data_IF_888329534853
#
_entry.id   IF_888329534853
#
_cell.length_a   1.000
_cell.length_b   1.000
_cell.length_c   1.000
_cell.angle_alpha   90.00
_cell.angle_beta   90.00
_cell.angle_gamma   90.00
#
_symmetry.space_group_name_H-M   'P 1'
#
loop_
_entity.id
_entity.type
_entity.pdbx_description
1 polymer ?
#
# COMPACT_ATOMS: atom_id res chain seq x y z
N UNK A 1 10.73 -14.32 2.92
CA UNK A 1 9.82 -13.25 2.34
C UNK A 1 9.88 -11.59 2.34
N UNK A 2 8.99 -11.33 1.13
CA UNK A 2 9.87 -9.89 1.23
C UNK A 2 8.45 -9.27 1.21
N UNK A 3 7.93 -7.58 1.62
CA UNK A 3 7.62 -7.23 1.80
C UNK A 3 7.56 -5.98 1.19
N UNK A 4 6.64 -5.31 0.37
CA UNK A 4 6.79 -3.99 -0.28
C UNK A 4 5.49 -3.03 0.71
N UNK A 5 5.49 -2.16 1.37
CA UNK A 5 4.49 -1.58 2.19
C UNK A 5 4.30 -0.55 1.20
N UNK A 6 3.54 0.11 1.59
CA UNK A 6 2.72 1.62 0.51
C UNK A 6 3.42 2.08 -0.27
N UNK A 7 3.28 1.07 -1.52
CA UNK A 7 3.96 1.32 -3.15
C UNK A 7 2.58 2.43 -3.79
N UNK A 8 3.93 2.98 -4.32
CA UNK A 8 3.30 4.17 -5.40
C UNK A 8 2.63 5.49 -4.02
N UNK A 9 2.94 5.78 -2.88
CA UNK A 9 2.60 6.92 -2.08
C UNK A 9 3.72 7.93 -2.50
N UNK A 10 5.07 7.10 -2.93
CA UNK A 10 6.03 8.31 -3.35
C UNK A 10 6.06 8.20 -4.81
N UNK A 11 6.32 9.12 -5.85
CA UNK A 11 5.90 8.77 -7.07
C UNK A 11 7.73 7.99 -7.17
N UNK A 12 8.01 6.98 -7.71
CA UNK A 12 9.56 6.56 -7.77
C UNK A 12 10.13 7.18 -8.78
N UNK A 13 11.25 7.93 -8.44
CA UNK A 13 12.25 8.26 -9.83
C UNK A 13 12.33 7.43 -10.97
N UNK A 14 12.77 6.92 -12.50
CA UNK A 14 13.10 6.53 -12.92
C UNK A 14 14.00 5.87 -12.71
N UNK A 15 15.10 6.09 -11.80
CA UNK A 15 15.97 4.86 -11.12
C UNK A 15 16.10 4.24 -9.67
N UNK A 16 14.60 5.19 -9.78
CA UNK A 16 14.07 4.03 -8.55
C UNK A 16 13.27 3.09 -8.59
N UNK A 17 12.73 3.35 -9.69
CA UNK A 17 12.01 2.56 -10.66
C UNK A 17 12.44 0.87 -10.80
N UNK A 18 13.66 1.19 -11.63
CA UNK A 18 14.60 -0.14 -12.12
C UNK A 18 15.18 -1.64 -10.99
N UNK A 19 15.04 -1.12 -9.79
CA UNK A 19 15.84 -1.55 -9.00
C UNK A 19 14.19 -2.24 -8.83
N UNK A 20 12.80 -1.68 -8.81
CA UNK A 20 11.65 -2.13 -7.90
C UNK A 20 11.37 -3.17 -8.77
N UNK A 21 11.52 -2.73 -10.22
CA UNK A 21 11.23 -3.90 -11.01
C UNK A 21 12.01 -5.35 -11.00
N UNK A 22 13.62 -4.96 -10.74
CA UNK A 22 14.63 -6.04 -10.96
C UNK A 22 14.18 -6.97 -9.87
N UNK A 23 13.30 -6.20 -8.43
CA UNK A 23 13.38 -6.92 -7.23
C UNK A 23 11.85 -7.94 -7.33
N UNK A 24 11.10 -7.34 -8.54
CA UNK A 24 9.72 -8.24 -8.10
C UNK A 24 9.72 -9.13 -9.71
N UNK A 25 11.09 -8.96 -10.14
CA UNK A 25 11.47 -10.09 -11.19
C UNK A 25 12.52 -11.22 -10.77
N UNK A 26 12.91 -10.49 -9.36
CA UNK A 26 13.89 -11.70 -8.66
C UNK A 26 13.26 -12.64 -8.02
N UNK A 27 11.87 -11.99 -7.55
CA UNK A 27 11.12 -12.09 -6.50
C UNK A 27 10.30 -13.63 -7.01
N UNK A 28 9.95 -13.21 -8.51
CA UNK A 28 8.77 -14.02 -9.34
C UNK A 28 8.96 -15.44 -9.38
N UNK A 29 8.38 -16.61 -8.62
CA UNK A 29 8.39 -18.01 -8.55
C UNK A 29 9.61 -18.68 -7.73
N UNK A 30 10.05 -17.47 -6.85
CA UNK A 30 11.36 -18.06 -6.21
C UNK A 30 11.07 -17.28 -4.63
N UNK A 31 10.65 -16.42 -4.77
CA UNK A 31 10.26 -15.76 -3.13
C UNK A 31 8.26 -15.55 -2.86
N UNK A 32 8.14 -15.70 -1.76
CA UNK A 32 6.74 -14.47 -1.40
C UNK A 32 6.85 -13.47 -1.32
N UNK A 33 5.82 -12.81 -2.03
CA UNK A 33 5.98 -11.04 -1.79
C UNK A 33 4.64 -10.86 -1.40
N UNK A 34 5.06 -9.79 -0.23
CA UNK A 34 3.38 -9.34 -0.58
C UNK A 34 3.93 -7.82 -0.63
N UNK A 35 2.42 -7.17 -1.34
CA UNK A 35 2.89 -5.97 -1.52
C UNK A 35 1.48 -5.38 -1.38
N UNK A 36 0.98 -4.32 -0.62
CA UNK A 36 0.11 -2.96 -0.39
C UNK A 36 0.52 -1.65 -1.02
N UNK A 37 -0.80 -1.63 -1.22
CA UNK A 37 -0.82 -0.25 -2.40
C UNK A 37 -1.99 0.69 -1.91
N UNK A 38 -2.30 2.00 -1.77
CA UNK A 38 -3.33 2.49 -1.93
C UNK A 38 -3.76 2.66 -3.43
N UNK A 39 -3.01 2.48 -4.47
CA UNK A 39 -3.23 2.94 -5.58
C UNK A 39 -3.92 1.61 -6.52
N UNK A 40 -4.77 1.80 -6.98
CA UNK A 40 -5.31 0.91 -8.38
C UNK A 40 -3.83 0.40 -9.20
N UNK A 41 -4.22 -0.10 -9.93
CA UNK A 41 -3.60 -0.92 -10.86
C UNK A 41 -3.06 -0.09 -11.87
N UNK A 42 -4.32 0.51 -12.44
CA UNK A 42 -3.95 1.18 -13.59
C UNK A 42 -3.56 2.65 -13.40
N UNK A 43 -2.82 3.05 -11.81
CA UNK A 43 -2.21 4.20 -11.88
C UNK A 43 -0.76 2.99 -11.39
N UNK A 44 -0.20 2.41 -11.44
CA UNK A 44 1.10 1.80 -10.99
C UNK A 44 2.21 2.41 -12.23
N UNK A 45 1.56 2.55 -13.17
CA UNK A 45 2.42 3.99 -14.72
C UNK A 45 3.12 5.24 -13.92
N UNK A 46 2.78 5.84 -12.84
CA UNK A 46 3.18 6.73 -12.07
C UNK A 46 4.32 5.85 -11.15
N UNK A 47 4.73 5.31 -10.94
CA UNK A 47 5.50 4.31 -9.57
C UNK A 47 6.53 3.65 -10.81
N UNK A 48 5.89 3.10 -11.52
CA UNK A 48 6.98 2.44 -12.18
C UNK A 48 7.63 3.47 -13.52
N UNK A 49 7.45 4.04 -14.06
CA UNK A 49 7.54 5.35 -15.18
C UNK A 49 7.62 4.87 -16.31
N UNK A 50 6.95 3.53 -16.93
CA UNK A 50 6.38 3.31 -18.33
C UNK A 50 5.35 2.36 -17.94
N UNK A 51 4.61 2.31 -19.24
CA UNK A 51 3.70 1.40 -19.22
C UNK A 51 3.61 -0.31 -19.38
N UNK A 52 5.23 -0.03 -20.61
CA UNK A 52 5.45 -1.54 -20.52
C UNK A 52 6.47 -2.33 -19.42
N UNK A 53 7.36 -1.42 -18.95
CA UNK A 53 7.47 -2.08 -17.31
C UNK A 53 6.58 -2.59 -16.63
N UNK A 54 5.44 -1.54 -16.40
CA UNK A 54 4.29 -1.98 -15.32
C UNK A 54 3.83 -2.75 -15.51
N UNK A 55 3.38 -2.98 -17.23
CA UNK A 55 2.53 -4.48 -17.35
C UNK A 55 3.29 -5.42 -17.04
N UNK A 56 4.41 -5.65 -17.61
CA UNK A 56 5.65 -6.33 -17.17
C UNK A 56 5.74 -6.80 -15.54
N UNK A 57 5.74 -5.53 -14.55
CA UNK A 57 6.14 -6.46 -13.17
C UNK A 57 4.70 -6.50 -12.99
N UNK A 58 3.43 -6.11 -13.66
CA UNK A 58 2.07 -6.83 -12.92
C UNK A 58 2.00 -7.70 -13.27
N UNK A 59 1.98 -8.58 -14.78
CA UNK A 59 2.22 -10.07 -14.88
C UNK A 59 3.01 -11.18 -14.25
N UNK A 60 3.98 -10.77 -13.84
CA UNK A 60 4.53 -11.25 -13.14
C UNK A 60 4.06 -11.36 -11.87
N UNK A 61 3.67 -10.48 -11.10
CA UNK A 61 3.02 -10.44 -9.82
C UNK A 61 1.72 -10.99 -9.87
N UNK A 62 0.60 -10.77 -10.96
CA UNK A 62 -0.28 -11.53 -10.66
C UNK A 62 -0.59 -12.84 -11.14
N UNK A 63 0.38 -13.77 -11.59
CA UNK A 63 0.57 -14.72 -12.32
C UNK A 63 0.20 -15.97 -11.34
N UNK A 64 0.90 -15.78 -9.96
CA UNK A 64 0.70 -16.74 -8.74
C UNK A 64 0.10 -15.78 -7.41
N UNK A 65 -1.12 -14.75 -7.42
CA UNK A 65 -1.21 -13.94 -6.18
C UNK A 65 -2.91 -13.92 -6.07
N UNK A 66 -3.12 -13.51 -4.87
CA UNK A 66 -4.46 -13.55 -4.18
C UNK A 66 -4.16 -12.11 -3.75
N UNK A 67 -4.91 -11.46 -4.50
CA UNK A 67 -5.25 -9.96 -4.55
C UNK A 67 -6.81 -9.52 -3.10
N UNK A 68 -6.30 -9.12 -2.59
CA UNK A 68 -7.13 -8.77 -1.62
C UNK A 68 -7.66 -6.83 -1.30
N UNK A 69 -8.90 -6.67 -1.84
CA UNK A 69 -9.42 -5.72 -1.67
C UNK A 69 -9.77 -4.78 -0.32
N UNK A 70 -8.93 -4.02 0.43
CA UNK A 70 -9.35 -3.32 1.18
C UNK A 70 -10.64 -2.19 1.13
N UNK A 71 -11.67 -2.07 1.63
CA UNK A 71 -13.03 -1.22 1.72
C UNK A 71 -13.17 -0.97 3.36
N UNK A 72 -13.19 0.33 3.31
CA UNK A 72 -13.23 0.27 4.59
C UNK A 72 -12.87 1.61 5.07
N UNK A 73 -13.65 2.56 6.57
CA UNK A 73 -12.96 3.91 6.83
C UNK A 73 -11.75 3.02 7.47
N UNK A 74 -10.44 4.68 7.76
CA UNK A 74 -9.33 4.31 8.46
C UNK A 74 -9.43 4.15 9.79
N UNK A 75 -8.81 3.04 10.08
CA UNK A 75 -8.48 2.56 11.36
C UNK A 75 -8.55 3.75 12.84
N UNK A 76 -7.07 4.50 11.66
CA UNK A 76 -6.60 5.79 13.04
C UNK A 76 -7.88 6.82 12.41
N UNK A 77 -8.18 6.58 11.46
CA UNK A 77 -9.66 7.67 12.08
C UNK A 77 -10.24 7.54 13.12
N UNK A 78 -11.34 6.04 13.16
CA UNK A 78 -11.97 5.36 13.75
C UNK A 78 -11.16 5.54 15.66
N UNK A 79 -10.03 5.21 15.82
CA UNK A 79 -9.04 5.91 16.68
C UNK A 79 -9.46 7.13 17.38
N UNK A 80 -8.77 7.99 16.20
CA UNK A 80 -8.87 9.50 16.51
C UNK A 80 -10.30 10.00 17.29
N UNK A 81 -11.53 9.59 16.58
CA UNK A 81 -12.13 10.35 16.91
C UNK A 81 -12.91 9.25 18.49
N UNK A 82 -12.28 7.89 18.21
CA UNK A 82 -12.94 7.59 20.01
C UNK A 82 -12.07 8.35 20.79
N UNK A 83 -10.68 8.64 20.75
CA UNK A 83 -10.04 9.40 21.92
C UNK A 83 -10.36 10.65 22.08
N UNK A 84 -10.88 11.19 21.04
CA UNK A 84 -11.45 12.87 21.17
C UNK A 84 -12.57 12.83 22.03
N UNK A 85 -13.79 11.42 21.73
CA UNK A 85 -14.98 11.53 22.63
C UNK A 85 -14.98 10.90 24.21
N UNK A 86 -13.64 10.26 24.48
CA UNK A 86 -13.34 10.35 25.73
C UNK A 86 -13.31 11.63 26.67
N UNK A 87 -12.43 12.26 25.77
CA UNK A 87 -11.39 13.70 26.35
C UNK A 87 -13.03 14.43 26.73
N UNK A 88 -14.11 14.50 25.74
CA UNK A 88 -15.15 15.35 26.00
C UNK A 88 -16.24 15.05 27.19
N UNK A 89 -16.05 13.73 27.38
CA UNK A 89 -16.34 12.80 28.49
C UNK A 89 -15.69 12.77 29.74
N UNK A 90 -15.02 13.68 30.14
CA UNK A 90 -13.94 13.23 31.15
C UNK A 90 -13.85 15.07 31.70
N UNK A 91 -14.28 16.03 30.70
CA UNK A 91 -14.74 17.34 31.43
C UNK A 91 -16.30 17.35 31.80
N UNK A 92 -16.81 16.57 31.50
CA UNK A 92 -18.53 16.74 31.60
C UNK A 92 -19.03 15.85 32.93
N UNK A 93 -18.21 15.68 33.65
CA UNK A 93 -18.27 15.77 35.32
C UNK A 93 -18.51 16.75 35.57
N UNK A 94 -19.59 17.30 36.86
CA UNK A 94 -19.61 18.00 37.64
C UNK A 94 -19.13 17.62 39.33
N UNK A 95 -17.79 18.68 39.33
CA UNK A 95 -17.14 18.51 40.38
C UNK A 95 -18.46 18.81 41.93
N UNK A 96 -19.17 17.99 42.18
CA UNK A 96 -19.86 17.89 43.89
C UNK A 96 -18.93 18.56 44.64
#
# INVERSE_FOLDING_TARGET
>A
MLALDELGYVPASKVGAEPLFDQIGQAHERQSLVVTTSLPFENWTEVVGSERLTGAALDRLTHRCVVLGQIGESYRLQDARRRRRKTDQGDAKPSV
#
